data_IF_789488173800
#
_entry.id   IF_789488173800
#
_cell.length_a   1.000
_cell.length_b   1.000
_cell.length_c   1.000
_cell.angle_alpha   90.00
_cell.angle_beta   90.00
_cell.angle_gamma   90.00
#
_symmetry.space_group_name_H-M   'P 1'
#
loop_
_entity.id
_entity.type
_entity.pdbx_description
1 polymer ?
#
# COMPACT_ATOMS: atom_id res chain seq x y z
N UNK A 1 12.95 3.17 -17.70
CA UNK A 1 11.67 3.13 -18.26
C UNK A 1 11.13 3.52 -17.32
N UNK A 2 9.68 4.77 -18.12
CA UNK A 2 8.47 4.91 -17.06
C UNK A 2 7.88 4.05 -16.31
N UNK A 3 6.88 4.21 -15.46
CA UNK A 3 6.65 3.69 -14.75
C UNK A 3 4.97 4.20 -14.15
N UNK A 4 3.94 3.45 -14.45
CA UNK A 4 2.30 4.04 -13.65
C UNK A 4 2.70 4.42 -12.42
N UNK A 5 2.55 5.57 -11.84
CA UNK A 5 2.50 5.82 -10.44
C UNK A 5 0.90 6.85 -9.97
N UNK A 6 0.75 6.86 -8.71
CA UNK A 6 -0.70 6.89 -8.08
C UNK A 6 -0.88 8.49 -8.55
N UNK A 7 -1.66 9.39 -8.74
CA UNK A 7 -2.00 10.70 -8.41
C UNK A 7 -2.73 10.94 -7.48
N UNK A 8 -2.32 11.39 -6.55
CA UNK A 8 -3.18 11.60 -5.06
C UNK A 8 -4.10 12.77 -4.99
N UNK A 9 -5.50 12.96 -4.95
CA UNK A 9 -6.27 14.42 -4.73
C UNK A 9 -5.61 15.27 -4.07
N UNK A 10 -4.75 14.97 -3.27
CA UNK A 10 -4.12 16.11 -1.99
C UNK A 10 -3.01 16.78 -3.08
N UNK A 11 -2.49 16.58 -3.59
CA UNK A 11 -1.56 16.96 -5.31
C UNK A 11 -2.26 18.33 -5.66
N UNK A 12 -3.78 18.38 -6.08
CA UNK A 12 -3.98 19.76 -6.67
C UNK A 12 -4.59 20.47 -5.22
N UNK A 13 -4.49 19.98 -3.96
CA UNK A 13 -5.17 21.21 -2.66
C UNK A 13 -3.36 21.52 -2.18
N UNK A 14 -1.82 21.00 -2.64
CA UNK A 14 -1.01 21.54 -2.06
C UNK A 14 -0.57 22.92 -1.89
N UNK A 15 -0.87 23.54 -0.88
CA UNK A 15 -0.73 25.32 -1.08
C UNK A 15 0.94 25.23 -1.47
N UNK A 16 1.99 25.03 -1.12
CA UNK A 16 3.21 25.37 -1.91
C UNK A 16 3.47 25.06 -3.25
N UNK A 17 2.17 23.84 -4.18
CA UNK A 17 2.27 23.59 -5.47
C UNK A 17 1.02 24.35 -6.19
N UNK A 18 0.27 24.95 -5.75
CA UNK A 18 -0.90 25.72 -6.45
C UNK A 18 -0.19 27.23 -6.60
N UNK A 19 0.83 27.42 -5.96
CA UNK A 19 1.60 28.96 -6.70
C UNK A 19 2.38 28.53 -7.88
N UNK A 20 3.01 27.34 -7.86
CA UNK A 20 3.13 27.43 -9.41
C UNK A 20 2.53 27.81 -10.80
N UNK A 21 2.94 27.83 -11.77
CA UNK A 21 2.62 27.61 -13.27
C UNK A 21 1.87 25.74 -13.32
N UNK A 22 0.48 25.75 -13.99
CA UNK A 22 0.32 24.65 -14.03
C UNK A 22 1.29 23.40 -14.89
N UNK A 23 1.99 23.85 -15.50
CA UNK A 23 3.16 23.35 -16.43
C UNK A 23 4.41 22.95 -15.09
N UNK A 24 4.55 23.26 -14.27
CA UNK A 24 5.25 23.02 -13.02
C UNK A 24 5.29 22.30 -12.06
N UNK A 25 3.69 21.97 -12.15
CA UNK A 25 2.90 20.97 -11.71
C UNK A 25 3.02 19.62 -11.84
N UNK A 26 2.32 19.94 -13.45
CA UNK A 26 2.58 18.63 -14.60
C UNK A 26 4.11 18.17 -14.30
N UNK A 27 4.88 18.72 -14.65
CA UNK A 27 6.67 18.73 -14.51
C UNK A 27 6.71 17.80 -13.29
N UNK A 28 6.29 18.22 -11.98
CA UNK A 28 6.51 17.56 -10.76
C UNK A 28 5.79 15.99 -11.04
N UNK A 29 4.60 16.05 -11.29
CA UNK A 29 4.19 15.20 -11.27
C UNK A 29 4.67 13.76 -12.63
N UNK A 30 5.02 14.64 -13.75
CA UNK A 30 5.69 13.78 -14.91
C UNK A 30 7.08 12.95 -14.25
N UNK A 31 8.39 13.67 -13.03
CA UNK A 31 9.12 13.45 -12.59
C UNK A 31 8.90 12.07 -11.83
N UNK A 32 7.91 11.76 -10.97
CA UNK A 32 7.22 10.56 -10.46
C UNK A 32 7.33 9.16 -11.53
N UNK A 33 7.03 9.63 -12.94
CA UNK A 33 6.72 8.28 -13.70
C UNK A 33 8.22 8.10 -14.21
N UNK A 34 9.16 8.92 -14.39
CA UNK A 34 10.57 9.00 -14.84
C UNK A 34 11.64 8.52 -13.72
N UNK A 35 11.14 8.55 -12.08
CA UNK A 35 11.73 8.37 -11.32
C UNK A 35 11.92 6.71 -10.73
N UNK A 36 13.12 6.61 -10.12
CA UNK A 36 13.45 4.74 -9.69
C UNK A 36 12.53 4.63 -8.53
N UNK A 37 13.06 3.72 -8.06
CA UNK A 37 12.42 3.26 -6.63
C UNK A 37 12.37 3.64 -5.51
N UNK A 38 13.51 4.81 -5.44
CA UNK A 38 13.52 5.40 -4.58
C UNK A 38 13.27 7.05 -4.56
N UNK A 39 12.70 7.14 -5.74
CA UNK A 39 12.32 8.43 -5.90
C UNK A 39 13.98 9.46 -6.49
N UNK A 40 14.43 9.03 -7.11
CA UNK A 40 15.96 9.45 -7.67
C UNK A 40 15.77 9.31 -9.61
N UNK A 41 16.51 10.20 -10.03
CA UNK A 41 16.54 10.54 -11.15
C UNK A 41 17.68 10.99 -11.84
N UNK A 42 18.19 10.63 -13.17
CA UNK A 42 19.64 11.79 -13.58
C UNK A 42 19.36 13.26 -13.78
N UNK A 43 19.59 14.06 -13.61
CA UNK A 43 19.34 15.43 -13.26
C UNK A 43 19.73 15.94 -14.95
N UNK A 44 19.20 15.49 -16.25
CA UNK A 44 19.71 15.85 -17.54
C UNK A 44 18.10 16.53 -18.32
N UNK A 45 18.38 17.66 -17.65
CA UNK A 45 16.95 18.75 -18.29
C UNK A 45 16.75 18.48 -19.58
N UNK A 46 17.84 18.52 -21.09
CA UNK A 46 17.03 17.82 -22.48
C UNK A 46 16.25 16.93 -22.47
N UNK A 47 16.94 15.99 -21.54
CA UNK A 47 16.20 14.34 -21.47
C UNK A 47 14.71 14.08 -20.93
N UNK A 48 14.87 14.87 -19.43
CA UNK A 48 13.56 15.02 -19.13
C UNK A 48 12.07 15.64 -19.61
N UNK A 49 12.64 16.92 -20.66
CA UNK A 49 12.13 17.38 -21.78
C UNK A 49 11.71 16.52 -22.43
N UNK A 50 12.36 15.55 -23.04
CA UNK A 50 11.39 14.18 -24.23
C UNK A 50 10.57 13.43 -23.34
N UNK A 51 11.50 12.83 -22.11
CA UNK A 51 10.84 11.91 -21.21
C UNK A 51 9.01 13.10 -21.20
N UNK A 52 9.05 13.79 -20.83
CA UNK A 52 7.55 14.61 -20.22
C UNK A 52 7.25 15.80 -21.06
N UNK A 53 7.48 16.17 -21.63
CA UNK A 53 7.41 17.51 -22.99
C UNK A 53 7.47 17.38 -23.97
N UNK A 54 8.02 16.13 -24.95
CA UNK A 54 8.33 15.97 -26.32
C UNK A 54 7.79 16.94 -27.48
N UNK A 55 7.06 17.73 -27.02
CA UNK A 55 6.61 18.84 -28.35
C UNK A 55 6.02 20.03 -27.60
N UNK A 56 6.39 20.11 -26.31
CA UNK A 56 6.47 21.40 -25.96
C UNK A 56 7.52 22.51 -25.88
N UNK A 57 7.27 23.67 -25.59
CA UNK A 57 8.61 24.24 -25.89
C UNK A 57 8.53 25.02 -23.93
N UNK A 58 8.91 24.14 -23.44
CA UNK A 58 9.04 24.36 -21.89
C UNK A 58 10.44 24.54 -21.30
N UNK A 59 10.64 25.56 -20.70
CA UNK A 59 11.83 25.44 -20.20
C UNK A 59 12.11 24.59 -19.26
N UNK A 60 12.61 23.14 -19.00
CA UNK A 60 12.57 22.44 -17.83
C UNK A 60 14.00 22.51 -17.26
N UNK A 61 14.79 23.51 -16.87
CA UNK A 61 15.65 23.73 -16.28
C UNK A 61 15.23 25.06 -15.47
N UNK A 62 14.46 25.87 -15.72
CA UNK A 62 13.84 26.82 -14.75
C UNK A 62 12.50 25.97 -13.96
N UNK A 63 12.06 24.89 -14.35
CA UNK A 63 10.67 24.51 -13.61
C UNK A 63 11.58 22.86 -12.75
N UNK A 64 12.35 22.82 -12.79
CA UNK A 64 13.55 22.16 -11.58
C UNK A 64 14.19 22.93 -10.69
N UNK A 65 14.20 24.50 -11.39
CA UNK A 65 14.83 25.23 -10.21
C UNK A 65 13.93 25.47 -9.18
N UNK A 66 12.69 26.12 -9.79
CA UNK A 66 11.39 26.30 -8.76
C UNK A 66 11.36 25.14 -7.79
N UNK A 67 11.24 24.08 -8.46
CA UNK A 67 10.97 22.89 -7.39
C UNK A 67 11.82 22.79 -6.49
N UNK A 68 13.08 23.34 -6.92
CA UNK A 68 14.37 22.49 -6.10
C UNK A 68 14.04 24.20 -4.58
N UNK A 69 13.56 25.02 -4.49
CA UNK A 69 13.13 26.45 -4.13
C UNK A 69 12.93 25.69 -2.62
N UNK A 70 13.66 26.21 -1.59
CA UNK A 70 12.29 26.14 -0.51
C UNK A 70 10.84 26.39 -0.75
N UNK A 71 9.90 25.84 0.08
CA UNK A 71 8.81 25.91 0.19
C UNK A 71 7.82 27.31 0.88
N UNK A 72 7.31 27.57 0.51
CA UNK A 72 6.76 28.66 1.58
C UNK A 72 6.14 28.36 3.56
N UNK A 73 5.60 27.33 2.86
CA UNK A 73 4.55 26.84 4.08
C UNK A 73 5.28 25.76 4.72
N UNK A 74 6.25 25.00 4.20
CA UNK A 74 6.95 23.66 4.57
C UNK A 74 8.41 23.32 4.41
N UNK A 75 9.23 24.63 4.77
CA UNK A 75 10.33 24.74 4.69
C UNK A 75 11.11 23.78 4.26
N UNK A 76 10.62 22.93 3.03
CA UNK A 76 11.52 22.01 2.23
C UNK A 76 11.53 22.21 0.74
N UNK A 77 11.76 21.94 -0.33
CA UNK A 77 11.84 21.85 -1.38
C UNK A 77 10.78 21.10 -1.90
N UNK A 78 10.46 21.00 -3.18
CA UNK A 78 9.49 19.76 -3.55
C UNK A 78 10.76 18.41 -4.21
N UNK A 79 11.83 18.82 -4.78
CA UNK A 79 12.84 18.15 -5.32
C UNK A 79 14.47 18.60 -4.60
N UNK A 80 15.29 17.74 -4.59
CA UNK A 80 16.75 18.28 -4.14
C UNK A 80 17.50 18.05 -5.58
N UNK A 81 18.26 18.66 -6.01
CA UNK A 81 19.29 18.79 -7.16
C UNK A 81 20.84 18.44 -6.12
N UNK A 82 21.30 17.42 -6.41
CA UNK A 82 22.51 16.89 -6.01
C UNK A 82 23.52 16.70 -7.01
N UNK A 83 25.01 16.38 -6.47
CA UNK A 83 25.86 15.45 -7.52
C UNK A 83 26.75 14.59 -6.62
N UNK A 84 26.94 13.84 -7.10
CA UNK A 84 27.57 12.30 -6.59
C UNK A 84 28.84 11.89 -7.65
N UNK A 85 29.95 12.59 -7.00
CA UNK A 85 31.21 11.81 -8.35
C UNK A 85 30.55 12.61 -9.77
N UNK A 86 30.83 13.22 -9.87
CA UNK A 86 30.74 14.62 -11.19
C UNK A 86 29.45 14.28 -12.17
N UNK A 87 28.71 13.45 -11.49
CA UNK A 87 26.96 13.46 -12.43
C UNK A 87 26.02 13.59 -11.26
N UNK A 88 25.05 14.64 -11.80
CA UNK A 88 24.11 15.40 -11.15
C UNK A 88 22.92 14.57 -11.58
N UNK A 89 22.09 14.70 -10.49
CA UNK A 89 21.18 13.90 -9.81
C UNK A 89 19.87 14.54 -8.96
N UNK A 90 18.64 14.24 -9.41
CA UNK A 90 17.79 14.61 -8.77
C UNK A 90 17.09 13.41 -7.97
N UNK A 91 16.31 13.96 -6.21
CA UNK A 91 15.77 12.98 -5.29
C UNK A 91 14.56 13.77 -4.85
N UNK A 92 13.50 12.76 -5.37
CA UNK A 92 11.92 13.72 -4.52
C UNK A 92 12.28 13.41 -3.33
N UNK A 93 11.78 14.13 -2.18
CA UNK A 93 11.90 14.85 -1.21
C UNK A 93 11.09 13.77 -0.33
N UNK A 94 9.92 13.91 -0.43
CA UNK A 94 8.72 13.22 0.29
C UNK A 94 8.38 11.77 -0.56
N UNK A 95 9.05 11.46 -1.38
CA UNK A 95 8.89 10.07 -2.05
C UNK A 95 8.03 9.16 -1.53
N UNK A 96 8.42 8.54 -0.61
CA UNK A 96 8.06 7.76 0.01
C UNK A 96 6.93 8.00 1.05
N UNK A 97 6.50 9.14 1.42
CA UNK A 97 5.32 9.76 1.55
C UNK A 97 4.21 9.77 1.01
N UNK A 98 4.37 10.22 0.02
CA UNK A 98 3.89 10.46 -1.45
C UNK A 98 3.02 9.05 -2.40
N UNK A 99 4.50 7.94 -2.43
CA UNK A 99 3.96 7.35 -3.72
C UNK A 99 4.73 5.67 -2.54
N UNK A 100 4.03 4.45 -3.68
CA UNK A 100 4.63 3.03 -2.72
C UNK A 100 4.83 2.60 -4.01
N UNK A 101 6.16 2.44 -4.74
CA UNK A 101 6.66 1.02 -5.49
C UNK A 101 6.37 -0.31 -5.05
N UNK A 102 6.24 -0.99 -6.48
CA UNK A 102 6.18 -1.87 -6.22
C UNK A 102 6.98 -2.78 -5.71
N UNK A 103 6.76 -3.66 -4.81
CA UNK A 103 8.43 -4.49 -4.56
C UNK A 103 9.07 -5.27 -5.44
N UNK A 104 8.60 -5.37 -6.09
CA UNK A 104 9.43 -6.35 -7.40
C UNK A 104 9.97 -5.02 -8.70
N UNK A 105 9.95 -3.33 -7.63
CA UNK A 105 10.50 -2.95 -8.99
C UNK A 105 12.06 -2.73 -8.75
N UNK A 106 12.98 -2.68 -9.38
CA UNK A 106 14.20 -2.73 -9.41
C UNK A 106 14.62 -1.88 -8.05
N UNK A 107 16.02 -2.06 -7.60
CA UNK A 107 16.58 -1.09 -6.34
C UNK A 107 17.00 -0.13 -7.21
N UNK A 108 17.13 0.69 -6.08
CA UNK A 108 17.74 2.24 -7.20
C UNK A 108 19.30 2.10 -7.40
N UNK A 109 19.72 2.13 -8.22
CA UNK A 109 21.47 2.46 -8.65
C UNK A 109 21.90 4.16 -8.31
N UNK A 110 21.19 4.94 -8.32
CA UNK A 110 21.41 6.47 -8.15
C UNK A 110 22.09 6.30 -6.70
N UNK A 111 22.76 7.20 -6.47
CA UNK A 111 23.51 7.04 -5.08
C UNK A 111 22.52 8.23 -4.55
N UNK A 112 22.35 7.94 -2.58
CA UNK A 112 21.80 8.77 -2.25
C UNK A 112 22.23 10.17 -2.00
N UNK A 113 21.01 11.18 -2.03
CA UNK A 113 21.00 12.48 -2.24
C UNK A 113 22.19 12.45 -0.54
N UNK A 114 23.08 13.70 -0.21
CA UNK A 114 23.80 14.00 0.82
C UNK A 114 21.96 15.06 1.80
N UNK A 115 22.20 14.64 3.39
CA UNK A 115 21.24 15.30 4.08
C UNK A 115 21.08 16.69 4.09
N UNK A 116 19.21 17.24 3.65
CA UNK A 116 19.40 18.32 3.34
C UNK A 116 19.69 19.42 4.70
N UNK A 117 20.44 20.15 3.45
CA UNK A 117 21.22 21.11 4.96
C UNK A 117 19.71 22.31 4.86
N UNK A 118 19.09 22.04 5.69
CA UNK A 118 17.99 22.94 6.49
C UNK A 118 18.72 23.97 7.40
N UNK A 119 19.19 25.18 7.31
CA UNK A 119 19.40 26.40 8.23
C UNK A 119 18.57 25.77 9.35
N UNK A 120 18.56 25.33 10.55
CA UNK A 120 17.64 25.94 11.60
C UNK A 120 16.59 24.68 12.03
N UNK A 121 16.52 23.62 11.79
CA UNK A 121 15.62 22.36 11.78
C UNK A 121 16.44 21.43 12.89
N UNK A 122 16.46 21.47 14.33
CA UNK A 122 16.58 19.90 15.25
C UNK A 122 15.33 19.41 14.54
N UNK A 123 15.49 18.29 14.72
CA UNK A 123 14.56 17.04 13.89
C UNK A 123 12.97 17.11 14.79
N UNK A 124 12.28 17.41 13.74
CA UNK A 124 11.02 17.40 14.23
C UNK A 124 10.10 17.29 13.35
N UNK A 125 8.99 16.74 13.26
CA UNK A 125 7.34 16.12 12.44
C UNK A 125 7.42 15.54 11.20
N UNK A 126 6.94 14.61 10.92
CA UNK A 126 6.08 14.61 10.00
C UNK A 126 5.16 15.24 9.83
N UNK A 127 4.41 15.59 8.88
CA UNK A 127 3.38 16.66 8.05
C UNK A 127 1.79 15.84 8.77
N UNK A 128 1.58 16.76 9.82
CA UNK A 128 -0.23 16.75 10.25
C UNK A 128 -0.77 17.86 9.39
N UNK A 129 -1.70 17.62 8.77
CA UNK A 129 -2.45 18.68 8.14
C UNK A 129 -3.55 18.75 9.09
N UNK A 130 -3.50 20.26 9.02
CA UNK A 130 -4.60 21.29 10.03
C UNK A 130 -5.81 21.46 10.50
N UNK A 131 -6.32 19.88 9.54
CA UNK A 131 -7.86 19.52 9.45
C UNK A 131 -8.49 18.64 10.45
N UNK A 132 -7.65 18.89 11.77
CA UNK A 132 -8.28 17.74 13.19
C UNK A 132 -7.66 18.84 14.64
N UNK A 133 -7.77 20.01 14.31
CA UNK A 133 -8.00 21.05 15.33
C UNK A 133 -9.49 21.21 16.15
N UNK A 134 -9.80 19.87 16.50
CA UNK A 134 -10.86 20.12 17.67
C UNK A 134 -11.12 18.78 18.13
N UNK A 135 -10.14 18.19 18.58
CA UNK A 135 -10.68 16.95 19.40
C UNK A 135 -9.34 17.39 20.86
N UNK A 136 -10.24 17.52 22.13
CA UNK A 136 -9.47 17.86 23.03
C UNK A 136 -9.63 16.61 23.50
N UNK A 137 -8.05 15.49 23.62
CA UNK A 137 -8.04 14.26 24.32
C UNK A 137 -7.14 15.09 25.64
N UNK A 138 -7.53 14.48 26.30
CA UNK A 138 -6.88 14.71 28.11
C UNK A 138 -5.72 14.52 28.02
N UNK A 139 -4.73 14.54 28.99
CA UNK A 139 -3.84 14.79 29.90
C UNK A 139 -3.19 13.35 29.59
N UNK A 140 -1.89 13.64 28.86
CA UNK A 140 -1.07 12.56 28.26
C UNK A 140 -0.86 11.42 29.42
N UNK A 141 -1.15 10.82 29.78
CA UNK A 141 -0.46 9.86 30.41
C UNK A 141 0.34 8.48 29.90
N UNK A 142 2.15 9.17 29.86
CA UNK A 142 2.73 8.18 28.99
C UNK A 142 2.86 6.72 29.33
N UNK A 143 1.97 6.09 28.50
CA UNK A 143 2.33 4.81 28.76
C UNK A 143 3.37 4.25 27.74
N UNK A 144 4.47 3.81 28.37
CA UNK A 144 5.90 2.73 27.87
C UNK A 144 5.28 2.06 26.70
N UNK A 145 5.64 2.15 25.60
CA UNK A 145 5.32 1.24 24.56
C UNK A 145 5.35 0.59 24.51
N UNK A 146 4.49 -0.67 24.10
CA UNK A 146 3.89 -1.42 24.60
C UNK A 146 4.81 -2.51 23.13
N UNK A 147 5.81 -2.87 23.14
CA UNK A 147 6.53 -3.96 22.21
C UNK A 147 6.37 -5.57 22.47
N UNK A 148 5.49 -5.76 22.28
CA UNK A 148 4.88 -7.11 21.92
C UNK A 148 6.08 -8.33 20.46
N UNK A 149 7.07 -9.22 20.85
CA UNK A 149 7.59 -9.57 19.97
C UNK A 149 6.83 -10.58 19.13
N UNK A 150 6.71 -10.73 17.85
CA UNK A 150 6.49 -11.56 16.83
C UNK A 150 7.17 -13.08 17.08
N UNK A 151 8.96 -12.88 17.21
CA UNK A 151 9.79 -13.97 17.53
C UNK A 151 9.39 -14.63 18.73
N UNK A 152 8.96 -14.24 19.80
CA UNK A 152 8.72 -14.96 21.41
C UNK A 152 7.88 -16.13 21.25
N UNK A 153 6.16 -15.57 20.19
CA UNK A 153 5.33 -16.41 19.75
C UNK A 153 5.80 -17.34 19.16
N UNK A 154 6.28 -17.03 18.02
CA UNK A 154 6.59 -17.67 16.82
C UNK A 154 7.63 -19.02 17.06
N UNK A 155 8.44 -18.51 17.77
CA UNK A 155 9.59 -19.85 18.18
C UNK A 155 8.93 -20.82 18.66
N UNK A 156 7.77 -20.50 19.92
CA UNK A 156 6.55 -21.85 20.46
C UNK A 156 5.88 -22.33 19.53
N UNK A 157 5.75 -21.96 18.27
CA UNK A 157 5.07 -22.74 16.91
C UNK A 157 5.64 -23.72 16.63
N UNK A 158 5.12 -25.01 16.29
CA UNK A 158 5.81 -26.09 15.98
C UNK A 158 5.90 -26.21 14.17
N UNK A 159 5.51 -25.84 13.29
CA UNK A 159 5.59 -25.48 12.24
C UNK A 159 6.24 -24.05 11.66
N UNK A 160 7.52 -24.36 11.06
CA UNK A 160 8.23 -23.23 10.59
C UNK A 160 7.85 -22.70 9.23
N UNK A 161 6.51 -23.56 8.58
CA UNK A 161 6.27 -23.05 7.08
C UNK A 161 5.07 -21.72 7.75
N UNK A 162 5.38 -20.63 6.35
CA UNK A 162 4.22 -19.76 6.61
C UNK A 162 4.78 -18.30 7.49
N UNK A 163 5.84 -18.00 8.16
CA UNK A 163 6.36 -17.40 8.19
C UNK A 163 5.97 -15.84 8.70
N UNK A 164 6.24 -15.48 6.95
CA UNK A 164 5.96 -13.93 6.45
C UNK A 164 4.92 -13.81 6.72
N UNK A 165 3.89 -14.34 6.56
CA UNK A 165 1.91 -14.29 6.33
C UNK A 165 1.93 -14.25 8.09
N UNK A 166 2.25 -15.00 8.66
CA UNK A 166 1.89 -15.32 10.08
C UNK A 166 2.20 -13.86 11.06
N UNK A 167 3.31 -13.59 10.36
CA UNK A 167 4.04 -12.18 10.90
C UNK A 167 2.78 -10.94 10.60
N UNK A 168 2.65 -11.18 9.41
CA UNK A 168 1.19 -10.07 8.83
C UNK A 168 0.12 -10.33 10.22
N UNK A 169 -0.24 -11.04 9.55
CA UNK A 169 -1.37 -11.00 10.90
C UNK A 169 -1.30 -11.36 12.17
N UNK A 170 0.00 -11.31 12.54
CA UNK A 170 0.23 -10.97 14.26
C UNK A 170 0.30 -9.62 14.28
N UNK A 171 1.40 -9.28 13.61
CA UNK A 171 1.14 -7.25 13.76
C UNK A 171 0.05 -6.86 13.12
N UNK A 172 -1.17 -7.54 12.70
CA UNK A 172 -2.41 -7.03 12.14
C UNK A 172 -3.43 -7.40 13.44
N UNK A 173 -3.75 -8.12 14.36
CA UNK A 173 -4.29 -8.62 15.08
C UNK A 173 -3.47 -8.21 16.62
N UNK A 174 -2.76 -8.23 16.93
CA UNK A 174 -1.76 -8.16 18.07
C UNK A 174 -1.54 -6.73 18.35
N UNK A 175 -2.46 -6.15 19.38
CA UNK A 175 -2.07 -4.62 19.15
C UNK A 175 -2.20 -4.45 21.30
N UNK A 176 -2.92 -4.73 21.71
CA UNK A 176 -2.86 -4.51 23.40
C UNK A 176 -2.39 -5.55 24.35
N UNK A 177 -1.90 -5.49 25.70
CA UNK A 177 -1.76 -6.48 26.46
C UNK A 177 -2.92 -7.38 26.43
N UNK A 178 -4.19 -7.22 26.33
CA UNK A 178 -5.43 -7.95 26.48
C UNK A 178 -4.40 -9.16 25.23
N UNK A 179 -4.86 -8.68 24.00
CA UNK A 179 -4.75 -9.16 22.92
C UNK A 179 -3.04 -10.50 23.35
N UNK A 180 -1.86 -9.85 23.18
CA UNK A 180 -0.87 -10.47 23.84
C UNK A 180 -0.89 -11.77 25.11
N UNK A 181 -1.97 -11.74 25.86
CA UNK A 181 -2.17 -12.64 27.15
C UNK A 181 -3.17 -13.76 25.92
N UNK A 182 -4.29 -13.37 25.20
CA UNK A 182 -5.10 -14.08 24.34
C UNK A 182 -4.36 -14.78 23.12
N UNK A 183 -3.10 -14.41 22.87
CA UNK A 183 -2.67 -14.98 21.66
C UNK A 183 -1.93 -16.18 22.15
N UNK A 184 -0.82 -16.13 23.40
CA UNK A 184 -0.38 -17.13 24.36
C UNK A 184 -1.25 -18.26 24.99
N UNK A 185 -2.85 -17.66 25.12
CA UNK A 185 -3.50 -18.90 25.55
C UNK A 185 -4.11 -19.43 24.44
N UNK A 186 -4.49 -18.76 23.66
CA UNK A 186 -4.44 -19.55 22.27
C UNK A 186 -2.91 -20.29 21.77
N UNK A 187 -2.40 -19.98 21.85
CA UNK A 187 -1.44 -21.01 21.58
C UNK A 187 -1.05 -22.44 22.25
N UNK A 188 -1.47 -21.97 23.78
CA UNK A 188 -1.52 -23.04 24.55
C UNK A 188 -2.96 -24.14 24.51
N UNK A 189 -3.92 -23.18 23.70
CA UNK A 189 -4.96 -24.01 23.71
C UNK A 189 -4.78 -25.25 22.09
N UNK A 190 -4.36 -24.63 21.35
CA UNK A 190 -4.26 -25.41 20.21
C UNK A 190 -2.59 -26.29 20.50
N UNK A 191 -1.73 -25.73 21.19
CA UNK A 191 -0.95 -27.26 21.41
C UNK A 191 -1.13 -28.08 22.19
N UNK A 192 -2.28 -28.00 22.89
CA UNK A 192 -3.22 -29.19 23.68
C UNK A 192 -4.18 -29.94 22.76
N UNK A 193 -4.74 -29.27 22.13
CA UNK A 193 -6.49 -30.10 20.87
C UNK A 193 -5.55 -31.46 20.54
N UNK A 194 -6.45 -32.33 20.13
CA UNK A 194 -6.58 -33.35 19.84
C UNK A 194 -5.45 -33.57 18.53
N UNK A 195 -6.29 -32.60 17.86
CA UNK A 195 -5.38 -32.44 16.04
C UNK A 195 -3.86 -32.20 16.10
N UNK A 196 -3.32 -31.36 16.95
CA UNK A 196 -2.13 -31.11 17.29
C UNK A 196 -1.04 -32.40 18.00
N UNK A 197 -2.29 -32.91 18.81
CA UNK A 197 -1.48 -34.43 19.71
C UNK A 197 -1.48 -35.38 18.11
N UNK A 198 -2.74 -35.78 17.53
CA UNK A 198 -2.27 -36.72 16.43
C UNK A 198 -1.19 -36.16 15.40
N UNK A 199 -0.52 -35.36 15.36
CA UNK A 199 0.41 -34.87 14.53
C UNK A 199 0.05 -33.94 13.28
N UNK A 200 -0.99 -33.36 13.57
CA UNK A 200 -1.80 -32.67 12.73
C UNK A 200 -1.63 -31.11 12.92
N UNK A 201 -0.56 -30.27 12.26
CA UNK A 201 0.36 -28.91 12.56
C UNK A 201 -0.50 -28.03 11.46
N UNK A 202 -1.33 -27.30 11.72
CA UNK A 202 -1.83 -26.24 10.66
C UNK A 202 -0.19 -25.27 10.36
N UNK A 203 -0.37 -24.82 9.00
CA UNK A 203 0.71 -23.77 8.78
C UNK A 203 0.04 -22.68 9.52
N UNK A 204 1.51 -21.85 9.92
CA UNK A 204 1.64 -20.57 10.84
C UNK A 204 0.39 -19.78 10.28
N UNK A 205 0.29 -19.68 9.15
CA UNK A 205 -0.29 -18.56 8.53
C UNK A 205 -1.40 -18.59 8.59
N UNK A 206 -1.78 -19.80 8.32
CA UNK A 206 -3.29 -20.26 8.70
C UNK A 206 -4.26 -20.20 10.29
N UNK A 207 -2.81 -20.69 11.39
CA UNK A 207 -3.40 -20.41 12.42
C UNK A 207 -3.19 -19.06 12.81
N UNK A 208 -2.33 -18.24 12.72
CA UNK A 208 -2.12 -16.52 13.29
C UNK A 208 -3.22 -16.03 12.65
N UNK A 209 -4.11 -16.02 11.38
CA UNK A 209 -4.86 -15.70 11.09
C UNK A 209 -6.19 -15.83 11.90
N UNK A 210 -6.40 -16.56 12.78
CA UNK A 210 -7.89 -17.28 13.23
C UNK A 210 -7.24 -17.67 14.75
N UNK A 211 -6.25 -17.06 15.42
CA UNK A 211 -5.61 -17.59 16.76
C UNK A 211 -6.96 -17.32 17.72
N UNK A 212 -7.88 -15.96 16.94
CA UNK A 212 -9.26 -16.13 18.71
C UNK A 212 -9.66 -16.92 18.67
N UNK A 213 -10.29 -18.07 17.79
CA UNK A 213 -10.77 -19.41 18.02
C UNK A 213 -10.47 -20.23 19.14
N UNK A 214 -9.31 -19.76 19.27
CA UNK A 214 -8.68 -20.96 20.69
C UNK A 214 -8.74 -20.14 21.66
N UNK A 215 -9.25 -18.65 22.17
CA UNK A 215 -8.82 -18.56 23.66
C UNK A 215 -9.76 -18.77 24.61
N UNK A 216 -11.34 -18.73 23.59
CA UNK A 216 -12.35 -19.43 24.55
C UNK A 216 -13.11 -20.60 23.83
N UNK A 217 -11.92 -22.00 24.20
CA UNK A 217 -12.59 -23.33 24.47
C UNK A 217 -13.45 -23.48 25.12
N UNK A 218 -15.20 -23.04 24.99
CA UNK A 218 -16.13 -23.97 25.77
C UNK A 218 -16.27 -24.86 24.29
N UNK A 219 -15.97 -26.08 24.38
CA UNK A 219 -16.07 -27.18 23.12
C UNK A 219 -17.32 -26.97 22.34
N UNK A 220 -16.84 -26.96 20.98
CA UNK A 220 -17.27 -28.24 19.89
C UNK A 220 -17.29 -26.99 18.62
N UNK A 221 -15.96 -27.78 18.12
CA UNK A 221 -15.54 -27.49 16.83
C UNK A 221 -17.31 -28.11 15.76
N UNK A 222 -17.98 -27.52 15.78
CA UNK A 222 -18.89 -28.34 14.51
C UNK A 222 -18.02 -28.19 13.08
N UNK A 223 -18.13 -29.38 12.90
CA UNK A 223 -17.25 -29.73 11.43
C UNK A 223 -18.04 -28.34 10.25
N UNK A 224 -16.81 -28.12 9.64
CA UNK A 224 -16.90 -27.15 8.43
C UNK A 224 -17.99 -27.92 7.57
N UNK A 225 -19.55 -27.04 8.04
CA UNK A 225 -20.27 -27.13 6.50
C UNK A 225 -19.80 -26.64 5.20
N UNK A 226 -19.53 -27.03 4.37
CA UNK A 226 -19.64 -25.99 3.28
C UNK A 226 -20.86 -25.07 2.99
N UNK A 227 -20.69 -23.42 2.86
CA UNK A 227 -22.15 -23.05 2.11
C UNK A 227 -22.39 -23.38 1.24
N UNK A 228 -23.61 -24.24 1.24
CA UNK A 228 -24.22 -24.44 -0.17
C UNK A 228 -24.49 -22.97 -0.38
N UNK A 229 -24.54 -23.04 -1.71
CA UNK A 229 -23.99 -21.78 -2.39
C UNK A 229 -25.25 -21.66 -3.22
N UNK A 230 -26.28 -20.29 -3.02
CA UNK A 230 -27.28 -20.11 -2.94
C UNK A 230 -26.87 -18.70 -4.38
N UNK A 231 -27.80 -19.47 -5.66
CA UNK A 231 -27.28 -18.32 -6.24
C UNK A 231 -28.29 -16.56 -5.76
N UNK A 232 -27.75 -15.26 -5.78
CA UNK A 232 -28.28 -14.13 -6.07
C UNK A 232 -29.38 -14.39 -6.77
N UNK A 233 -30.91 -13.90 -6.03
CA UNK A 233 -32.31 -14.20 -6.15
C UNK A 233 -31.89 -12.90 -7.80
N UNK A 234 -32.22 -13.88 -8.47
CA UNK A 234 -32.68 -12.87 -9.78
C UNK A 234 -34.02 -12.66 -10.16
N UNK A 235 -33.84 -11.01 -10.45
CA UNK A 235 -35.07 -10.31 -10.69
C UNK A 235 -35.92 -10.89 -11.69
N UNK A 236 -36.74 -10.46 -11.18
CA UNK A 236 -38.38 -11.08 -12.39
C UNK A 236 -37.79 -10.54 -13.91
N UNK A 237 -37.31 -9.18 -13.92
CA UNK A 237 -36.87 -8.59 -14.78
C UNK A 237 -35.68 -9.27 -15.74
N UNK A 238 -35.00 -10.04 -15.17
CA UNK A 238 -33.93 -10.91 -15.57
C UNK A 238 -34.14 -11.79 -15.82
N UNK A 239 -35.26 -12.55 -15.33
CA UNK A 239 -35.58 -14.16 -15.65
C UNK A 239 -36.91 -13.81 -17.05
N UNK A 240 -37.20 -12.98 -17.27
CA UNK A 240 -37.74 -12.23 -18.65
C UNK A 240 -37.06 -12.20 -19.14
N UNK A 241 -35.65 -11.50 -19.52
CA UNK A 241 -34.92 -11.39 -20.36
C UNK A 241 -34.21 -12.95 -20.65
N UNK A 242 -33.83 -13.32 -19.81
CA UNK A 242 -33.50 -14.47 -20.22
C UNK A 242 -34.49 -15.53 -21.14
N UNK A 243 -35.37 -15.49 -20.82
CA UNK A 243 -36.69 -16.17 -21.49
C UNK A 243 -36.83 -15.73 -22.91
N UNK A 244 -37.03 -14.12 -22.96
CA UNK A 244 -36.34 -14.22 -24.23
C UNK A 244 -35.79 -13.89 -25.40
N UNK A 245 -34.02 -14.22 -24.37
CA UNK A 245 -33.20 -14.63 -25.20
C UNK A 245 -33.03 -16.18 -25.89
N UNK A 246 -33.90 -17.38 -24.94
CA UNK A 246 -33.97 -18.48 -25.36
C UNK A 246 -34.92 -18.67 -26.57
N UNK A 247 -36.36 -17.71 -26.66
CA UNK A 247 -37.05 -18.07 -27.68
C UNK A 247 -36.29 -17.16 -28.89
N UNK A 248 -36.07 -16.24 -28.64
CA UNK A 248 -35.07 -15.67 -30.33
C UNK A 248 -34.09 -16.72 -30.54
N UNK A 249 -33.33 -17.64 -29.73
CA UNK A 249 -32.08 -18.39 -30.27
C UNK A 249 -33.08 -19.62 -30.66
N UNK A 250 -34.13 -20.06 -30.25
CA UNK A 250 -34.54 -21.43 -31.04
C UNK A 250 -35.35 -21.68 -32.07
N UNK A 251 -35.96 -20.19 -32.78
CA UNK A 251 -36.20 -19.56 -34.16
C UNK A 251 -35.39 -19.40 -34.99
N UNK A 252 -34.14 -19.55 -35.03
CA UNK A 252 -33.12 -19.44 -36.08
C UNK A 252 -32.47 -21.04 -36.43
N UNK A 253 -32.96 -21.88 -35.76
CA UNK A 253 -32.24 -23.15 -35.85
C UNK A 253 -33.23 -24.25 -36.27
N UNK A 254 -33.55 -24.42 -37.69
CA UNK A 254 -34.35 -25.08 -38.20
C UNK A 254 -33.74 -25.02 -40.12
N UNK A 255 -32.97 -25.76 -40.91
CA UNK A 255 -32.21 -25.97 -41.84
C UNK A 255 -33.61 -26.94 -42.21
N UNK A 256 -34.44 -26.43 -43.09
CA UNK A 256 -35.27 -27.13 -44.42
C UNK A 256 -33.93 -28.30 -45.01
N UNK A 257 -34.05 -29.65 -44.46
CA UNK A 257 -32.81 -30.44 -45.15
C UNK A 257 -34.16 -31.61 -45.83
N UNK A 258 -34.64 -30.84 -47.20
CA UNK A 258 -35.32 -31.83 -48.04
C UNK A 258 -34.42 -33.12 -48.54
N UNK A 259 -35.01 -34.01 -48.68
CA UNK A 259 -34.53 -35.51 -48.85
C UNK A 259 -35.14 -35.85 -50.20
N UNK A 260 -34.45 -35.54 -51.62
CA UNK A 260 -34.73 -36.46 -52.36
C UNK A 260 -34.25 -35.81 -53.64
#
# INVERSE_FOLDING_TARGET
>A
MARIRYLKPDFFKDEDLVEHPHWIRLLFQGLWTIADKEGRLEDRPARIKVDIFPYENTDIEKGLTELAKIKNHSQRPFIQRYEVAGERYIAIVNWHKHQKPHHTEKDSLIPEPPPLNLKGMEKGMGSVHQASRELRNGEITVKKPLSFSFEEIYLKYPSKVGKKRAEVHFKASVKTEQDWQDIQIALKNYLKSDTVTKGFIQNASTWFNDWRAWVNQKGKIEPYKPKEWTPPPVSDQDQKEVREMIKKTVHKATPNCEVR
#
